data_IF_105629852501
#
_entry.id   IF_105629852501
#
_cell.length_a   1.000
_cell.length_b   1.000
_cell.length_c   1.000
_cell.angle_alpha   90.00
_cell.angle_beta   90.00
_cell.angle_gamma   90.00
#
_symmetry.space_group_name_H-M   'P 1'
#
loop_
_entity.id
_entity.type
_entity.pdbx_description
1 polymer ?
#
# COMPACT_ATOMS: atom_id res chain seq x y z
N UNK A 1 7.79 -6.20 -5.19
CA UNK A 1 8.30 -5.77 -4.13
C UNK A 1 7.23 -5.50 -3.28
N UNK A 2 6.08 -4.85 -3.20
CA UNK A 2 5.37 -4.36 -2.09
C UNK A 2 4.71 -5.39 -1.51
N UNK A 3 4.40 -6.61 -2.25
CA UNK A 3 3.69 -7.65 -1.06
C UNK A 3 4.97 -8.56 -0.37
N UNK A 4 6.50 -8.55 -0.84
CA UNK A 4 7.38 -9.31 0.06
C UNK A 4 7.36 -8.31 1.29
N UNK A 5 7.58 -7.04 1.18
CA UNK A 5 7.12 -5.89 2.20
C UNK A 5 6.56 -5.96 3.32
N UNK A 6 5.24 -6.56 2.98
CA UNK A 6 3.92 -6.54 3.49
C UNK A 6 3.70 -7.51 4.26
N UNK A 7 4.60 -8.66 3.32
CA UNK A 7 4.28 -10.15 3.76
C UNK A 7 5.48 -10.40 5.74
N UNK A 8 6.61 -9.33 5.43
CA UNK A 8 8.29 -9.16 6.72
C UNK A 8 7.28 -8.83 7.16
N UNK A 9 6.51 -7.59 7.08
CA UNK A 9 5.87 -6.92 8.39
C UNK A 9 4.67 -7.57 8.88
N UNK A 10 4.30 -8.27 8.42
CA UNK A 10 3.19 -9.48 8.84
C UNK A 10 3.84 -10.05 10.29
N UNK A 11 5.24 -10.65 9.35
CA UNK A 11 5.90 -11.37 10.20
C UNK A 11 6.31 -10.91 11.97
N UNK A 12 6.76 -9.86 11.32
CA UNK A 12 7.75 -8.96 12.15
C UNK A 12 6.72 -8.48 13.49
N UNK A 13 5.40 -8.14 13.39
CA UNK A 13 4.38 -7.88 14.09
C UNK A 13 3.86 -8.91 14.75
N UNK A 14 3.91 -10.15 14.27
CA UNK A 14 3.53 -11.41 14.45
C UNK A 14 4.71 -11.79 16.05
N UNK A 15 5.59 -11.22 15.67
CA UNK A 15 6.81 -11.37 17.48
C UNK A 15 6.37 -10.00 18.25
N UNK A 16 5.62 -8.98 17.62
CA UNK A 16 5.74 -7.94 18.84
C UNK A 16 4.19 -8.05 19.38
N UNK A 17 3.56 -8.26 18.44
CA UNK A 17 1.78 -8.41 19.10
C UNK A 17 1.57 -9.65 18.91
N UNK A 18 2.24 -10.62 20.13
CA UNK A 18 1.64 -11.86 20.26
C UNK A 18 0.62 -12.28 21.21
N UNK A 19 0.11 -11.13 21.75
CA UNK A 19 -1.15 -11.42 22.75
C UNK A 19 -2.71 -10.74 21.77
N UNK A 20 -2.45 -10.05 20.13
CA UNK A 20 -3.66 -9.89 19.58
C UNK A 20 -3.71 -10.86 18.34
N UNK A 21 -5.24 -10.76 18.16
CA UNK A 21 -5.64 -11.70 16.92
C UNK A 21 -4.89 -11.39 15.93
N UNK A 22 -4.56 -13.19 15.45
CA UNK A 22 -3.46 -12.97 13.61
C UNK A 22 -4.43 -11.62 12.79
N UNK A 23 -5.80 -11.29 12.90
CA UNK A 23 -6.42 -10.45 12.23
C UNK A 23 -6.19 -9.17 12.39
N UNK A 24 -5.91 -8.69 13.89
CA UNK A 24 -5.89 -7.36 14.12
C UNK A 24 -4.01 -7.03 13.61
N UNK A 25 -3.30 -8.22 13.91
CA UNK A 25 -1.37 -7.69 13.38
C UNK A 25 -1.99 -7.71 12.00
N UNK A 26 -2.80 -8.48 11.17
CA UNK A 26 -2.30 -8.53 9.61
C UNK A 26 -3.20 -6.69 9.15
N UNK A 27 -4.13 -6.38 9.69
CA UNK A 27 -4.46 -4.97 9.83
C UNK A 27 -3.54 -3.80 10.23
N UNK A 28 -3.41 -3.65 10.97
CA UNK A 28 -2.11 -3.14 11.42
C UNK A 28 -0.49 -2.84 10.77
N UNK A 29 -0.17 -4.48 10.13
CA UNK A 29 0.79 -4.50 9.56
C UNK A 29 0.48 -3.85 7.80
N UNK A 30 -0.54 -4.19 7.52
CA UNK A 30 -1.14 -3.65 5.97
C UNK A 30 -1.24 -2.08 6.05
N UNK A 31 -1.80 -1.14 7.32
CA UNK A 31 -2.29 -0.66 6.96
C UNK A 31 -0.87 0.74 7.40
N UNK A 32 0.06 -0.27 8.01
CA UNK A 32 1.32 0.76 8.35
C UNK A 32 2.57 0.68 7.05
N UNK A 33 2.68 -0.29 6.23
CA UNK A 33 2.87 -0.39 4.90
C UNK A 33 2.24 -0.15 3.95
N UNK A 34 0.73 0.02 3.66
CA UNK A 34 -0.39 1.11 2.78
C UNK A 34 -0.06 2.45 3.16
N UNK A 35 0.11 2.65 4.21
CA UNK A 35 0.43 4.54 4.44
C UNK A 35 1.84 4.86 4.10
N UNK A 36 2.74 4.04 4.11
CA UNK A 36 4.49 4.49 3.76
C UNK A 36 4.16 4.32 2.14
N UNK A 37 3.29 3.47 1.54
CA UNK A 37 3.97 3.18 0.22
C UNK A 37 2.57 4.01 -0.79
N UNK A 38 1.67 4.54 0.16
CA UNK A 38 0.75 5.74 -0.66
C UNK A 38 1.51 6.95 -0.40
N UNK A 39 1.89 7.31 0.45
CA UNK A 39 2.39 8.60 0.83
C UNK A 39 3.80 8.76 -0.29
N UNK A 40 4.38 7.87 -0.67
CA UNK A 40 5.33 7.68 -1.53
C UNK A 40 5.42 7.72 -2.86
N UNK A 41 4.05 7.00 -2.95
CA UNK A 41 3.43 7.09 -4.72
C UNK A 41 2.51 8.56 -4.62
N UNK A 42 2.10 8.91 -3.72
CA UNK A 42 1.71 10.16 -4.13
C UNK A 42 2.54 11.27 -4.30
N UNK A 43 3.84 11.36 -3.58
CA UNK A 43 4.92 12.50 -3.77
C UNK A 43 5.56 12.41 -5.03
N UNK A 44 5.90 10.59 -5.36
CA UNK A 44 6.43 10.54 -6.61
C UNK A 44 5.56 11.31 -7.77
N UNK A 45 4.41 10.60 -7.63
CA UNK A 45 3.56 11.06 -9.00
C UNK A 45 2.82 13.09 -8.72
N UNK A 46 3.46 13.19 -7.98
CA UNK A 46 3.59 14.99 -7.49
C UNK A 46 4.95 15.51 -8.28
N UNK A 47 5.96 15.08 -8.13
CA UNK A 47 7.01 14.84 -9.03
C UNK A 47 6.90 14.91 -10.38
N UNK A 48 7.09 13.56 -10.92
CA UNK A 48 6.34 13.41 -12.41
C UNK A 48 5.83 14.50 -12.73
N UNK A 49 4.48 14.74 -12.48
CA UNK A 49 3.16 15.91 -13.01
C UNK A 49 4.32 17.35 -13.01
N UNK A 50 5.19 17.50 -12.09
CA UNK A 50 5.87 18.46 -11.97
C UNK A 50 6.53 18.73 -13.37
N UNK A 51 7.77 17.51 -13.07
CA UNK A 51 8.72 17.50 -14.16
C UNK A 51 7.37 17.15 -16.06
N UNK A 52 6.25 16.88 -16.08
CA UNK A 52 5.58 16.72 -17.10
C UNK A 52 5.46 17.98 -17.84
N UNK A 53 5.06 19.02 -16.80
CA UNK A 53 4.62 20.59 -17.35
C UNK A 53 5.46 21.32 -16.95
N UNK A 54 7.06 21.54 -16.48
CA UNK A 54 7.86 22.19 -16.37
C UNK A 54 9.33 21.86 -16.84
N UNK A 55 9.36 20.56 -17.18
CA UNK A 55 10.51 19.76 -17.82
C UNK A 55 11.34 20.14 -18.84
N UNK A 56 10.08 20.49 -20.04
CA UNK A 56 10.63 20.68 -21.87
C UNK A 56 10.79 19.06 -22.57
N UNK A 57 10.77 19.29 -23.53
CA UNK A 57 10.56 17.87 -24.62
C UNK A 57 11.65 16.99 -24.25
N UNK A 58 13.09 16.71 -23.48
CA UNK A 58 13.87 16.09 -23.29
C UNK A 58 12.98 14.88 -22.61
N UNK A 59 13.00 15.94 -20.88
CA UNK A 59 12.38 15.16 -19.99
C UNK A 59 10.84 14.74 -20.04
N UNK A 60 9.55 14.99 -20.83
CA UNK A 60 8.48 14.76 -20.97
C UNK A 60 8.78 12.89 -21.40
N UNK A 61 9.63 12.80 -22.52
CA UNK A 61 9.08 11.11 -22.57
C UNK A 61 9.75 10.65 -21.36
N UNK A 62 10.78 10.68 -20.89
CA UNK A 62 10.93 10.15 -19.21
C UNK A 62 10.57 10.34 -18.55
N UNK A 63 9.80 11.27 -17.90
CA UNK A 63 8.34 11.90 -16.95
C UNK A 63 7.46 10.40 -17.67
N UNK A 64 6.65 10.32 -18.91
CA UNK A 64 5.97 9.47 -19.45
C UNK A 64 6.34 7.93 -18.66
N UNK A 65 7.45 7.53 -19.22
CA UNK A 65 7.75 5.99 -18.73
C UNK A 65 7.50 5.84 -17.61
N UNK A 66 7.89 7.01 -16.40
CA UNK A 66 7.89 6.73 -15.20
C UNK A 66 6.31 7.17 -14.55
N UNK A 67 5.84 7.65 -15.39
CA UNK A 67 4.00 8.10 -15.52
C UNK A 67 3.64 6.84 -14.81
N UNK A 68 3.66 6.09 -16.35
CA UNK A 68 2.89 4.70 -16.84
C UNK A 68 3.86 3.55 -15.52
N UNK A 69 4.78 3.84 -15.31
CA UNK A 69 5.56 2.57 -14.18
C UNK A 69 4.91 2.90 -12.56
N UNK A 70 4.59 4.18 -12.52
CA UNK A 70 3.70 4.51 -11.08
C UNK A 70 2.59 4.21 -11.45
N UNK A 71 1.74 4.34 -12.10
CA UNK A 71 0.37 3.54 -12.57
C UNK A 71 -0.16 2.23 -12.57
N UNK A 72 0.89 1.78 -12.93
CA UNK A 72 1.08 -0.19 -13.27
C UNK A 72 1.19 0.12 -11.66
N UNK A 73 2.45 0.17 -11.33
CA UNK A 73 2.92 0.06 -9.52
C UNK A 73 1.71 -0.08 -8.61
N UNK A 74 0.96 1.10 -8.78
CA UNK A 74 -0.06 1.61 -7.89
C UNK A 74 -1.14 0.90 -7.88
N UNK A 75 -1.42 0.58 -9.01
CA UNK A 75 -2.55 -0.16 -9.74
C UNK A 75 -2.50 -1.81 -9.08
N UNK A 76 -1.07 -2.34 -9.27
CA UNK A 76 -0.78 -3.57 -8.70
C UNK A 76 -0.91 -3.53 -7.04
N UNK A 77 -0.78 -2.53 -6.61
CA UNK A 77 -0.39 -2.36 -5.01
C UNK A 77 -1.63 -2.18 -4.24
N UNK A 78 -3.15 -1.58 -4.73
CA UNK A 78 -4.27 -1.67 -4.71
C UNK A 78 -4.81 -3.04 -4.78
N UNK A 79 -4.66 -3.52 -5.72
CA UNK A 79 -4.91 -5.19 -6.01
C UNK A 79 -4.66 -6.05 -5.06
N UNK A 80 -3.93 -6.00 -4.51
CA UNK A 80 -3.29 -6.30 -3.61
C UNK A 80 -3.92 -6.47 -2.58
N UNK A 81 -3.96 -4.63 -1.63
CA UNK A 81 -4.99 -4.48 -0.78
C UNK A 81 -6.14 -4.61 -0.11
N UNK A 82 -6.53 -4.62 -1.64
CA UNK A 82 -8.24 -4.86 -1.63
C UNK A 82 -8.36 -6.32 -1.20
N UNK A 83 -8.07 -7.14 -1.94
CA UNK A 83 -7.99 -8.60 -1.65
C UNK A 83 -7.79 -9.37 0.08
N UNK A 84 -6.70 -8.61 0.51
CA UNK A 84 -6.35 -8.48 2.23
C UNK A 84 -7.14 -8.17 2.68
N UNK A 85 -7.85 -6.94 2.58
CA UNK A 85 -8.77 -6.62 3.51
C UNK A 85 -10.50 -7.31 3.24
N UNK A 86 -11.00 -7.78 1.84
CA UNK A 86 -11.62 -8.17 1.77
C UNK A 86 -11.76 -9.89 2.37
N UNK A 87 -10.60 -10.52 2.50
CA UNK A 87 -10.52 -11.43 2.87
C UNK A 87 -10.35 -11.65 4.54
N UNK A 88 -9.98 -10.44 4.62
CA UNK A 88 -10.02 -10.06 6.39
C UNK A 88 -11.57 -9.65 6.69
N UNK A 89 -12.13 -9.01 5.75
CA UNK A 89 -13.49 -9.05 6.02
C UNK A 89 -14.42 -10.72 5.88
N UNK A 90 -14.72 -11.15 5.12
CA UNK A 90 -14.91 -12.13 5.01
C UNK A 90 -14.53 -13.77 6.06
N UNK A 91 -13.36 -13.48 6.72
CA UNK A 91 -12.84 -14.07 7.79
C UNK A 91 -13.28 -14.01 9.09
N UNK A 92 -13.38 -12.61 9.44
CA UNK A 92 -13.05 -12.17 10.49
C UNK A 92 -14.49 -11.11 10.95
N UNK A 93 -15.09 -10.17 9.68
CA UNK A 93 -16.04 -9.93 10.42
C UNK A 93 -17.59 -10.14 10.96
N UNK A 94 -17.54 -11.14 11.66
CA UNK A 94 -18.48 -11.72 12.72
C UNK A 94 -18.39 -10.82 14.32
N UNK A 95 -16.94 -9.98 14.54
CA UNK A 95 -17.22 -9.17 15.95
C UNK A 95 -16.68 -7.85 15.46
N UNK A 96 -17.06 -7.22 15.29
CA UNK A 96 -17.11 -5.94 15.69
C UNK A 96 -18.48 -5.23 15.90
N UNK A 97 -19.00 -5.53 16.55
CA UNK A 97 -20.01 -4.70 17.15
C UNK A 97 -21.02 -4.80 18.46
N UNK A 98 -18.99 -4.83 19.40
CA UNK A 98 -19.58 -4.23 21.24
C UNK A 98 -18.45 -3.68 22.02
N UNK A 99 -18.95 -2.63 22.42
CA UNK A 99 -18.37 -1.53 22.94
C UNK A 99 -18.21 -0.09 22.75
N UNK A 100 -19.12 1.01 22.91
CA UNK A 100 -20.30 1.17 24.26
C UNK A 100 -20.60 2.11 24.28
#
# INVERSE_FOLDING_TARGET
NDTIIVFDRIRENRGRLRSKPLADIVRISVNETLSRTLLTSITTLLTIVSMMLFGGAVIHDFALVLFVGVIVGTYSSIFVASPVLLFMEKRFGAKTTRKS
#
